data_IF_786054170715
#
_entry.id   IF_786054170715
#
_cell.length_a   1.000
_cell.length_b   1.000
_cell.length_c   1.000
_cell.angle_alpha   90.00
_cell.angle_beta   90.00
_cell.angle_gamma   90.00
#
_symmetry.space_group_name_H-M   'P 1'
#
loop_
_entity.id
_entity.type
_entity.pdbx_description
1 polymer ?
#
# COMPACT_ATOMS: atom_id res chain seq x y z
N UNK A 1 15.58 -7.21 10.62
CA UNK A 1 14.80 -8.46 10.90
C UNK A 1 13.18 -8.12 10.56
N UNK A 2 13.04 -9.20 9.88
CA UNK A 2 11.53 -8.49 9.30
C UNK A 2 11.48 -9.62 7.90
N UNK A 3 12.02 -8.50 6.90
CA UNK A 3 11.95 -9.03 5.39
C UNK A 3 12.50 -10.70 5.24
N UNK A 4 13.71 -11.19 5.76
CA UNK A 4 14.89 -12.16 5.83
C UNK A 4 14.00 -13.25 6.22
N UNK A 5 12.91 -12.92 7.67
CA UNK A 5 12.06 -13.77 8.10
C UNK A 5 11.09 -14.77 7.35
N UNK A 6 10.55 -13.46 6.18
CA UNK A 6 9.00 -13.88 5.49
C UNK A 6 10.35 -14.97 4.41
N UNK A 7 11.01 -13.88 3.91
CA UNK A 7 11.86 -15.29 3.15
C UNK A 7 12.45 -16.59 3.83
N UNK A 8 12.68 -16.63 4.66
CA UNK A 8 13.10 -17.95 5.28
C UNK A 8 11.52 -18.89 5.60
N UNK A 9 10.65 -18.34 5.82
CA UNK A 9 9.30 -18.87 5.92
C UNK A 9 8.80 -19.22 4.89
N UNK A 10 8.77 -18.39 3.42
CA UNK A 10 8.83 -18.90 1.85
C UNK A 10 9.10 -19.99 1.91
N UNK A 11 10.93 -20.19 2.19
CA UNK A 11 11.52 -21.21 1.62
C UNK A 11 11.28 -22.58 2.39
N UNK A 12 10.84 -22.32 3.41
CA UNK A 12 10.32 -23.42 4.22
C UNK A 12 9.39 -24.34 3.99
N UNK A 13 7.80 -23.47 3.42
CA UNK A 13 6.74 -23.81 3.05
C UNK A 13 6.62 -24.41 1.88
N UNK A 14 7.69 -24.16 0.53
CA UNK A 14 7.83 -24.75 -0.23
C UNK A 14 8.27 -26.02 -0.14
N UNK A 15 8.63 -26.62 0.97
CA UNK A 15 8.76 -28.10 0.89
C UNK A 15 7.83 -29.04 1.79
N UNK A 16 6.58 -27.96 2.03
CA UNK A 16 5.67 -28.95 2.84
C UNK A 16 4.65 -29.01 2.63
N UNK A 17 4.01 -27.82 1.22
CA UNK A 17 3.18 -27.48 0.28
C UNK A 17 2.49 -28.28 -1.14
N UNK A 18 1.95 -28.72 -1.35
CA UNK A 18 1.74 -29.12 -2.94
C UNK A 18 0.91 -27.62 -3.53
N UNK A 19 1.45 -26.94 -4.40
CA UNK A 19 0.87 -26.17 -5.46
C UNK A 19 -0.72 -26.80 -5.73
N UNK A 20 -1.23 -26.23 -5.77
CA UNK A 20 -2.57 -26.12 -6.17
C UNK A 20 -3.57 -25.20 -6.85
N UNK A 21 -4.86 -25.49 -7.82
CA UNK A 21 -5.41 -24.28 -8.03
C UNK A 21 -7.13 -24.05 -8.01
N UNK A 22 -7.98 -23.32 -7.88
CA UNK A 22 -7.50 -22.17 -8.78
C UNK A 22 -6.74 -20.96 -8.09
N UNK A 23 -6.25 -20.00 -8.51
CA UNK A 23 -5.95 -18.71 -8.37
C UNK A 23 -7.29 -17.70 -7.44
N UNK A 24 -7.15 -17.35 -6.31
CA UNK A 24 -8.31 -16.85 -5.62
C UNK A 24 -7.80 -15.37 -4.59
N UNK A 25 -7.91 -14.81 -5.25
CA UNK A 25 -7.68 -13.39 -4.18
C UNK A 25 -9.06 -12.97 -2.85
N UNK A 26 -9.87 -13.63 -3.36
CA UNK A 26 -11.30 -13.11 -2.22
C UNK A 26 -10.61 -13.34 -1.28
N UNK A 27 -10.43 -14.72 -0.79
CA UNK A 27 -9.92 -15.56 0.80
C UNK A 27 -9.29 -14.35 1.48
N UNK A 28 -7.92 -13.97 0.83
CA UNK A 28 -6.86 -13.69 1.84
C UNK A 28 -7.00 -12.21 1.99
N UNK A 29 -7.88 -11.48 0.71
CA UNK A 29 -8.59 -10.38 0.90
C UNK A 29 -9.41 -9.91 2.00
N UNK A 30 -10.73 -10.68 2.34
CA UNK A 30 -11.54 -11.22 3.32
C UNK A 30 -11.05 -11.16 4.01
N UNK A 31 -10.06 -12.21 4.70
CA UNK A 31 -9.14 -12.72 5.79
C UNK A 31 -8.36 -11.24 6.35
N UNK A 32 -7.34 -10.37 5.42
CA UNK A 32 -7.03 -9.01 6.02
C UNK A 32 -8.15 -8.09 6.57
N UNK A 33 -9.24 -7.89 5.69
CA UNK A 33 -10.48 -6.85 6.04
C UNK A 33 -10.85 -7.30 7.48
N UNK A 34 -11.03 -8.75 7.46
CA UNK A 34 -11.18 -8.99 9.18
C UNK A 34 -10.38 -8.70 9.78
N UNK A 35 -9.30 -8.67 9.92
CA UNK A 35 -8.24 -8.83 11.01
C UNK A 35 -8.27 -7.24 11.28
N UNK A 36 -7.74 -5.90 10.09
CA UNK A 36 -8.01 -5.06 10.36
C UNK A 36 -9.81 -4.38 11.44
N UNK A 37 -10.59 -4.85 10.87
CA UNK A 37 -11.77 -4.57 11.32
C UNK A 37 -11.51 -5.01 13.04
N UNK A 38 -10.94 -6.10 13.71
CA UNK A 38 -10.63 -6.44 14.63
C UNK A 38 -9.38 -5.48 15.21
N UNK A 39 -8.66 -5.07 14.56
CA UNK A 39 -7.55 -3.88 14.97
C UNK A 39 -8.16 -2.40 15.87
N UNK A 40 -9.26 -2.02 14.70
CA UNK A 40 -10.16 -0.83 14.36
C UNK A 40 -11.15 -1.05 15.72
N UNK A 41 -11.76 -2.45 16.58
CA UNK A 41 -12.59 -2.51 17.12
C UNK A 41 -11.77 -2.26 18.59
N UNK A 42 -10.84 -2.87 18.62
CA UNK A 42 -9.82 -3.13 19.86
C UNK A 42 -9.20 -1.59 20.11
N UNK A 43 -9.66 -0.48 19.56
CA UNK A 43 -8.94 1.09 19.30
C UNK A 43 -7.79 1.25 18.59
N UNK A 44 -7.22 0.22 17.61
CA UNK A 44 -5.83 0.68 17.01
C UNK A 44 -6.24 1.22 15.58
N UNK A 45 -6.83 2.59 15.87
CA UNK A 45 -6.70 3.67 14.66
C UNK A 45 -5.82 4.01 13.84
N UNK A 46 -4.31 3.69 14.25
CA UNK A 46 -3.24 4.74 13.33
C UNK A 46 -2.47 3.80 13.14
N UNK A 47 -2.91 2.56 12.92
CA UNK A 47 -2.00 1.50 11.48
C UNK A 47 -2.96 1.68 10.77
N UNK A 48 -1.86 1.56 9.63
CA UNK A 48 -2.48 1.67 8.04
C UNK A 48 -1.62 0.23 7.63
N UNK A 49 -2.41 -0.79 6.95
CA UNK A 49 -2.27 -1.49 5.61
C UNK A 49 -1.54 -1.61 4.61
N UNK A 50 -0.78 -2.38 4.10
CA UNK A 50 -0.45 -3.00 2.90
C UNK A 50 0.06 -4.74 2.98
N UNK A 51 -1.03 -5.12 2.16
CA UNK A 51 -1.55 -7.00 1.33
C UNK A 51 -1.10 -6.62 -0.01
N UNK A 52 0.55 -7.05 0.30
CA UNK A 52 1.26 -7.55 -0.91
C UNK A 52 0.32 -8.78 -1.43
N UNK A 53 0.04 -9.36 -2.91
CA UNK A 53 0.10 -10.71 -3.05
C UNK A 53 0.82 -10.21 -4.43
N UNK A 54 1.34 -11.46 -4.61
CA UNK A 54 2.16 -12.10 -5.44
C UNK A 54 1.76 -13.41 -6.24
N UNK A 55 1.62 -13.37 -7.48
CA UNK A 55 1.21 -14.08 -8.84
C UNK A 55 1.70 -14.96 -9.66
N UNK A 56 1.49 -15.91 -10.12
CA UNK A 56 2.19 -16.31 -11.76
C UNK A 56 1.13 -16.27 -12.81
N UNK A 57 -0.47 -16.01 -12.52
CA UNK A 57 -1.39 -16.16 -13.06
C UNK A 57 -3.11 -15.24 -13.02
N UNK A 58 -3.60 -15.32 -13.62
CA UNK A 58 -5.00 -14.62 -13.34
C UNK A 58 -5.90 -15.58 -12.38
N UNK A 59 -6.65 -14.69 -11.80
CA UNK A 59 -7.76 -14.87 -10.46
C UNK A 59 -8.80 -15.64 -11.55
N UNK A 60 -9.06 -16.90 -10.88
CA UNK A 60 -10.83 -17.18 -11.29
C UNK A 60 -11.69 -16.65 -10.77
N UNK A 61 -11.42 -16.50 -9.31
CA UNK A 61 -12.48 -15.46 -8.68
C UNK A 61 -13.12 -14.39 -9.04
N UNK A 62 -13.11 -13.54 -10.13
CA UNK A 62 -13.24 -12.11 -11.02
C UNK A 62 -13.61 -11.08 -9.78
N UNK A 63 -15.51 -11.63 -10.28
CA UNK A 63 -16.73 -10.84 -8.98
C UNK A 63 -16.50 -11.22 -7.66
N UNK A 64 -15.87 -12.51 -6.89
CA UNK A 64 -15.89 -12.13 -5.55
C UNK A 64 -14.53 -11.56 -5.27
N UNK A 65 -13.57 -11.48 -5.92
CA UNK A 65 -12.04 -10.80 -5.47
C UNK A 65 -12.91 -9.14 -5.58
N UNK A 66 -13.83 -8.66 -7.02
CA UNK A 66 -14.05 -7.13 -7.10
C UNK A 66 -14.81 -7.21 -5.79
N UNK A 67 -16.12 -7.47 -5.09
CA UNK A 67 -16.69 -7.79 -3.99
C UNK A 67 -15.67 -7.37 -2.62
N UNK A 68 -14.63 -8.43 -2.64
CA UNK A 68 -13.85 -8.43 -2.01
C UNK A 68 -13.15 -6.77 -1.27
N UNK A 69 -12.93 -6.46 -2.94
CA UNK A 69 -11.76 -4.88 -2.79
C UNK A 69 -13.10 -3.81 -2.26
N UNK A 70 -14.41 -4.27 -3.05
CA UNK A 70 -15.48 -3.21 -2.43
C UNK A 70 -15.26 -2.89 -0.91
N UNK A 71 -15.76 -4.19 -0.26
CA UNK A 71 -15.84 -4.21 0.93
C UNK A 71 -15.06 -3.84 1.94
N UNK A 72 -13.34 -4.02 1.43
CA UNK A 72 -11.76 -3.43 1.91
C UNK A 72 -11.92 -1.95 1.54
N UNK A 73 -12.47 -1.16 1.02
CA UNK A 73 -12.23 0.75 0.49
C UNK A 73 -12.53 1.38 1.39
N UNK A 74 -13.25 0.61 2.47
CA UNK A 74 -13.38 1.64 3.62
C UNK A 74 -12.39 1.53 5.09
N UNK A 75 -11.62 0.69 4.62
CA UNK A 75 -10.84 0.46 5.86
C UNK A 75 -9.45 1.37 5.46
N UNK A 76 -8.29 0.97 6.27
CA UNK A 76 -7.12 1.20 6.80
C UNK A 76 -5.96 0.23 5.69
N UNK A 77 -6.47 0.17 4.75
CA UNK A 77 -6.00 -0.91 3.89
C UNK A 77 -5.20 -0.41 1.92
N UNK A 78 -4.39 -0.69 1.57
CA UNK A 78 -3.63 -0.84 0.51
C UNK A 78 -3.32 -2.56 0.08
N UNK A 79 -3.56 -2.60 -1.54
CA UNK A 79 -3.65 -3.68 -1.87
C UNK A 79 -2.76 -3.60 -3.07
N UNK A 80 -1.19 -4.38 -2.74
CA UNK A 80 -0.87 -4.74 -4.23
C UNK A 80 -0.66 -5.57 -4.77
N UNK A 81 -1.11 -5.75 -6.42
CA UNK A 81 -1.25 -6.96 -6.63
C UNK A 81 0.67 -7.34 -7.90
N UNK A 82 1.41 -8.05 -7.50
CA UNK A 82 2.61 -8.21 -8.18
C UNK A 82 1.84 -9.40 -9.37
N UNK A 83 2.07 -9.55 -10.87
CA UNK A 83 2.33 -10.35 -11.60
C UNK A 83 3.44 -10.81 -11.79
N UNK A 84 4.19 -11.69 -11.61
CA UNK A 84 5.36 -12.51 -12.34
C UNK A 84 4.81 -13.40 -13.17
N UNK A 85 6.41 -13.65 -13.71
CA UNK A 85 6.22 -14.76 -15.36
C UNK A 85 5.23 -14.14 -16.45
N UNK A 86 4.81 -15.30 -17.34
CA UNK A 86 4.32 -14.77 -18.60
C UNK A 86 2.62 -15.14 -18.62
N UNK A 87 2.11 -15.17 -18.01
CA UNK A 87 0.82 -15.45 -17.99
C UNK A 87 0.23 -14.12 -18.70
N UNK A 88 -1.00 -14.07 -19.29
CA UNK A 88 -1.75 -12.58 -19.92
C UNK A 88 -2.43 -11.88 -18.75
N UNK A 89 -1.82 -11.42 -18.38
CA UNK A 89 -3.13 -10.25 -17.25
C UNK A 89 -3.31 -8.91 -17.30
N UNK A 90 -3.46 -8.90 -18.76
CA UNK A 90 -5.07 -8.07 -19.47
C UNK A 90 -6.03 -8.11 -18.44
N UNK A 91 -6.30 -9.28 -17.83
CA UNK A 91 -8.01 -8.79 -17.67
C UNK A 91 -7.90 -8.30 -15.64
N UNK A 92 -6.65 -8.49 -14.92
CA UNK A 92 -6.44 -8.03 -14.29
C UNK A 92 -6.31 -6.38 -13.65
N UNK A 93 -6.12 -5.83 -14.93
CA UNK A 93 -5.64 -4.41 -14.73
C UNK A 93 -7.28 -3.95 -14.30
N UNK A 94 -8.14 -4.48 -14.79
CA UNK A 94 -9.19 -3.77 -14.05
C UNK A 94 -9.49 -3.55 -12.43
N UNK A 95 -8.53 -4.20 -11.53
CA UNK A 95 -8.81 -4.72 -10.48
C UNK A 95 -7.96 -3.29 -9.77
N UNK A 96 -7.65 -2.53 -10.16
CA UNK A 96 -6.14 -1.30 -10.39
C UNK A 96 -7.51 -0.28 -10.39
N UNK A 97 -8.97 0.16 -10.78
CA UNK A 97 -9.74 0.97 -10.66
C UNK A 97 -9.03 2.41 -10.95
N UNK A 98 -8.24 2.79 -11.93
CA UNK A 98 -7.69 3.67 -12.01
C UNK A 98 -8.63 4.47 -13.11
N UNK A 99 -9.56 4.01 -13.62
CA UNK A 99 -9.92 4.51 -14.88
C UNK A 99 -11.82 4.70 -14.39
N UNK A 100 -11.95 3.93 -13.84
CA UNK A 100 -13.68 3.33 -13.07
C UNK A 100 -13.53 2.67 -11.60
N UNK A 101 -14.11 3.00 -11.25
CA UNK A 101 -14.46 2.42 -9.73
C UNK A 101 -15.12 1.74 -10.22
N UNK A 102 -14.39 0.67 -9.20
CA UNK A 102 -15.56 -0.93 -8.72
C UNK A 102 -16.50 -1.21 -8.69
N UNK A 103 -17.58 -1.46 -8.81
CA UNK A 103 -18.94 -2.23 -8.84
C UNK A 103 -18.85 -3.18 -8.86
N UNK A 104 -20.28 -3.78 -7.90
CA UNK A 104 -21.03 -5.03 -8.13
C UNK A 104 -22.16 -5.11 -8.65
N UNK A 105 -22.59 -3.96 -8.86
CA UNK A 105 -23.89 -3.42 -9.64
C UNK A 105 -25.11 -3.12 -8.26
N UNK A 106 -24.53 -3.32 -6.99
CA UNK A 106 -25.49 -2.85 -5.68
C UNK A 106 -24.46 -1.89 -5.16
N UNK A 107 -23.24 -2.09 -5.11
CA UNK A 107 -22.41 -1.31 -3.99
C UNK A 107 -21.05 -0.66 -4.86
N UNK A 108 -20.39 0.23 -4.61
CA UNK A 108 -19.31 1.07 -5.32
C UNK A 108 -18.00 0.89 -4.25
N UNK A 109 -17.18 1.36 -4.73
CA UNK A 109 -15.89 1.10 -3.84
C UNK A 109 -15.79 2.35 -3.33
N UNK A 110 -15.23 3.16 -2.38
CA UNK A 110 -15.33 3.88 -1.59
C UNK A 110 -13.98 4.69 -1.83
N UNK A 111 -13.20 4.76 -2.03
CA UNK A 111 -11.76 4.42 -2.14
C UNK A 111 -11.24 3.66 -3.48
N UNK A 112 -9.99 4.13 -3.95
CA UNK A 112 -8.94 3.33 -4.47
C UNK A 112 -7.86 2.77 -3.18
N UNK A 113 -7.72 1.43 -3.74
CA UNK A 113 -6.95 0.55 -3.09
C UNK A 113 -6.10 -0.06 -3.76
N UNK A 114 -6.43 -0.08 -4.70
CA UNK A 114 -5.31 -1.52 -5.34
C UNK A 114 -4.60 -0.84 -6.33
N UNK A 115 -2.90 -1.31 -6.07
CA UNK A 115 -1.88 -1.09 -7.45
C UNK A 115 -1.90 -2.36 -7.80
N UNK A 116 -1.92 -2.45 -8.92
CA UNK A 116 -1.47 -3.51 -10.01
C UNK A 116 -0.20 -3.33 -10.70
N UNK A 117 0.57 -4.20 -10.85
CA UNK A 117 2.05 -4.62 -11.21
C UNK A 117 2.65 -5.84 -12.48
N UNK A 118 2.55 -5.81 -13.22
CA UNK A 118 3.50 -7.00 -14.13
C UNK A 118 5.20 -6.50 -14.01
N UNK A 119 5.70 -7.59 -12.94
CA UNK A 119 7.13 -7.53 -12.86
C UNK A 119 7.55 -7.61 -14.49
N UNK A 120 7.30 -8.56 -15.45
CA UNK A 120 7.83 -8.87 -16.20
C UNK A 120 8.13 -8.16 -17.25
N UNK A 121 7.36 -6.42 -17.18
CA UNK A 121 7.47 -5.21 -18.20
C UNK A 121 8.69 -4.86 -17.82
N UNK A 122 9.03 -5.12 -16.38
CA UNK A 122 10.60 -4.34 -15.89
C UNK A 122 11.81 -5.28 -15.94
N UNK A 123 12.01 -5.93 -17.11
CA UNK A 123 13.45 -7.05 -17.26
C UNK A 123 14.62 -6.13 -17.76
N UNK A 124 14.32 -4.94 -17.86
CA UNK A 124 15.48 -4.40 -18.67
C UNK A 124 16.37 -4.05 -17.35
N UNK A 125 18.33 -3.76 -16.98
CA UNK A 125 18.62 -2.69 -16.24
C UNK A 125 18.20 -1.50 -15.79
N UNK A 126 18.06 -1.11 -16.93
CA UNK A 126 17.47 0.58 -16.09
C UNK A 126 15.96 0.41 -15.75
N UNK A 127 15.24 -0.58 -15.95
CA UNK A 127 13.69 -0.77 -15.61
C UNK A 127 13.28 -1.21 -14.24
N UNK A 128 14.60 -2.15 -14.30
CA UNK A 128 14.26 -2.59 -12.80
C UNK A 128 14.30 -1.76 -11.61
N UNK A 129 15.61 -0.34 -11.85
CA UNK A 129 15.19 0.53 -10.82
C UNK A 129 13.88 1.45 -10.81
N UNK A 130 13.35 0.72 -11.64
CA UNK A 130 11.45 1.24 -11.48
C UNK A 130 10.87 0.85 -11.19
N UNK A 131 10.52 -0.11 -10.97
CA UNK A 131 9.70 -1.50 -10.41
C UNK A 131 9.35 -1.04 -9.11
N UNK A 132 10.19 -0.88 -8.40
CA UNK A 132 9.56 -0.37 -6.62
C UNK A 132 9.27 0.94 -6.82
N UNK A 133 9.32 1.85 -7.84
CA UNK A 133 8.71 3.25 -7.66
C UNK A 133 7.31 2.86 -8.37
N UNK A 134 7.02 1.75 -9.50
CA UNK A 134 5.39 1.49 -9.93
C UNK A 134 4.80 0.79 -9.02
N UNK A 135 5.06 0.04 -7.88
CA UNK A 135 4.63 -0.57 -7.10
C UNK A 135 4.04 0.14 -5.68
N UNK A 136 4.94 1.00 -5.55
CA UNK A 136 4.48 2.17 -4.85
C UNK A 136 3.72 3.40 -4.96
N UNK A 137 3.53 3.97 -6.00
CA UNK A 137 3.09 4.67 -6.66
C UNK A 137 2.11 5.22 -6.46
N UNK A 138 0.84 4.36 -5.73
CA UNK A 138 -0.11 5.08 -5.66
C UNK A 138 -0.52 4.95 -3.87
N UNK A 139 0.16 4.32 -3.07
CA UNK A 139 0.29 3.77 -1.89
C UNK A 139 0.38 5.21 -1.21
N UNK A 140 0.96 6.29 -1.37
CA UNK A 140 1.12 7.72 -0.61
C UNK A 140 -0.72 7.99 -0.71
N UNK A 141 -1.32 8.31 -1.82
CA UNK A 141 -2.30 9.05 -2.18
C UNK A 141 -3.20 8.03 -1.70
N UNK A 142 -3.62 7.02 -1.43
CA UNK A 142 -4.54 5.98 -0.95
C UNK A 142 -4.53 5.92 0.65
N UNK A 143 -3.12 6.39 1.01
CA UNK A 143 -3.11 6.55 2.72
C UNK A 143 -3.67 7.75 2.87
N UNK A 144 -3.21 9.02 2.30
CA UNK A 144 -3.67 10.21 2.26
C UNK A 144 -5.36 10.53 2.52
N UNK A 145 -5.86 9.69 1.43
CA UNK A 145 -7.49 9.32 0.33
C UNK A 145 -8.45 8.46 2.06
N UNK A 146 -7.29 8.07 2.76
CA UNK A 146 -7.93 6.89 4.02
C UNK A 146 -8.10 8.24 4.97
N UNK A 147 -7.20 8.59 5.67
CA UNK A 147 -7.03 9.44 6.61
C UNK A 147 -7.63 10.89 6.86
N UNK A 148 -7.97 11.51 5.71
CA UNK A 148 -8.48 12.54 4.92
C UNK A 148 -10.10 12.71 5.39
N UNK A 149 -10.30 11.05 4.58
CA UNK A 149 -11.74 10.51 4.73
C UNK A 149 -12.14 10.65 6.11
N UNK A 150 -11.54 9.65 6.92
CA UNK A 150 -11.88 9.23 8.65
C UNK A 150 -11.19 10.97 9.82
N UNK A 151 -11.21 12.00 9.11
CA UNK A 151 -10.72 13.14 9.88
C UNK A 151 -9.26 12.39 10.89
N UNK A 152 -8.50 11.63 10.16
CA UNK A 152 -7.70 11.38 11.03
C UNK A 152 -6.09 12.42 11.04
N UNK A 153 -5.70 13.25 12.04
CA UNK A 153 -5.01 13.97 12.28
C UNK A 153 -3.52 13.15 12.61
N UNK A 154 -2.42 13.93 11.72
CA UNK A 154 -0.95 13.54 12.37
C UNK A 154 -0.83 13.86 13.52
N UNK A 155 -0.25 12.85 14.34
CA UNK A 155 -0.10 12.79 16.16
C UNK A 155 0.84 14.67 15.83
N UNK A 156 1.28 14.90 17.08
CA UNK A 156 2.41 15.66 17.22
C UNK A 156 3.68 15.83 17.10
N UNK A 157 4.66 15.95 16.57
CA UNK A 157 5.58 15.14 16.30
C UNK A 157 6.02 14.82 17.64
N UNK A 158 6.77 13.45 18.01
CA UNK A 158 7.10 13.08 19.23
C UNK A 158 8.56 14.15 19.65
N UNK A 159 8.28 14.99 20.45
CA UNK A 159 9.76 16.06 21.11
C UNK A 159 10.71 15.06 21.04
N UNK A 160 11.29 14.70 19.64
CA UNK A 160 12.87 14.59 19.80
C UNK A 160 13.58 15.83 20.28
N UNK A 161 14.43 16.08 21.49
CA UNK A 161 15.14 17.42 22.27
C UNK A 161 15.78 17.45 21.10
N UNK A 162 16.48 16.56 20.03
CA UNK A 162 17.17 16.38 19.06
C UNK A 162 17.01 17.75 18.06
N UNK A 163 15.41 17.20 17.52
CA UNK A 163 14.69 18.18 16.29
C UNK A 163 14.57 19.41 16.82
N UNK A 164 13.89 19.85 17.57
CA UNK A 164 14.01 21.44 18.84
C UNK A 164 15.34 21.49 19.03
N UNK A 165 16.79 21.20 18.97
CA UNK A 165 18.01 21.72 19.38
C UNK A 165 18.60 22.16 17.70
N UNK A 166 17.65 21.27 16.98
CA UNK A 166 18.73 21.57 15.62
C UNK A 166 17.54 22.83 14.74
N UNK A 167 16.24 22.58 15.03
CA UNK A 167 15.47 24.05 14.76
C UNK A 167 15.61 25.05 15.63
N UNK A 168 16.10 25.31 16.62
CA UNK A 168 16.55 26.50 17.63
C UNK A 168 17.73 26.60 17.28
N UNK A 169 18.85 26.35 16.79
CA UNK A 169 20.32 26.28 15.74
C UNK A 169 20.04 26.83 14.31
N UNK A 170 19.22 26.15 13.94
CA UNK A 170 18.73 27.11 12.14
C UNK A 170 18.23 28.43 12.76
N UNK A 171 16.82 28.45 13.46
CA UNK A 171 16.24 29.85 13.69
C UNK A 171 17.70 31.03 14.41
N UNK A 172 18.57 30.84 14.99
CA UNK A 172 19.01 31.62 15.32
C UNK A 172 20.23 32.36 14.57
N UNK A 173 20.73 30.91 13.47
CA UNK A 173 21.41 31.44 12.18
C UNK A 173 20.96 32.38 11.56
N UNK A 174 19.68 32.14 11.36
CA UNK A 174 18.72 32.73 9.94
C UNK A 174 18.16 34.80 10.65
N UNK A 175 18.33 34.46 11.79
CA UNK A 175 18.31 35.93 12.27
C UNK A 175 19.54 36.71 12.40
N UNK A 176 20.57 36.24 12.14
CA UNK A 176 22.11 36.90 11.86
C UNK A 176 22.34 37.71 11.03
N UNK A 177 21.66 37.44 9.69
CA UNK A 177 21.69 37.84 8.55
C UNK A 177 20.65 38.86 8.30
N UNK A 178 19.58 39.29 8.92
CA UNK A 178 18.62 39.95 8.34
C UNK A 178 18.97 41.77 9.28
N UNK A 179 20.48 41.85 9.68
CA UNK A 179 20.48 43.23 10.09
C UNK A 179 21.90 44.11 9.95
N UNK A 180 22.14 43.81 8.71
CA UNK A 180 23.10 44.54 8.11
C UNK A 180 23.18 45.07 6.88
N UNK A 181 22.29 46.37 7.15
CA UNK A 181 21.06 46.82 6.04
C UNK A 181 20.52 48.15 6.19
N UNK A 182 21.01 48.75 7.16
CA UNK A 182 20.67 50.61 6.80
C UNK A 182 21.78 51.50 8.08
N UNK A 183 22.70 51.85 7.25
CA UNK A 183 23.37 52.99 7.53
C UNK A 183 23.91 53.47 7.07
N UNK A 184 23.33 54.53 6.22
CA UNK A 184 24.07 55.88 5.51
C UNK A 184 24.59 55.98 4.36
#
# INVERSE_FOLDING_TARGET
TGVDEILTAYSQTMNSVELYGPTNFSPIINHTARKIRSELDAGNNMVYYVLLIITDGVITDMQSTIRAIIKASSLPLSIIIVGVGNSDFTKMHILDADDLPLTDGNSRMERDIVQFVVMNEFQTEYSKYLLPKKVLEEIPDQFLGYMKRNGIRPRSPINNEIVQLIDKKYKTNNNDYGNAGSAT
#
